data_IF_392523424444
#
_entry.id   IF_392523424444
#
_cell.length_a   1.000
_cell.length_b   1.000
_cell.length_c   1.000
_cell.angle_alpha   90.00
_cell.angle_beta   90.00
_cell.angle_gamma   90.00
#
_symmetry.space_group_name_H-M   'P 1'
#
loop_
_entity.id
_entity.type
_entity.pdbx_description
1 polymer ?
#
# COMPACT_ATOMS: atom_id res chain seq x y z
N UNK A 1 3.74 7.14 -19.21
CA UNK A 1 5.15 6.49 -20.17
C UNK A 1 5.76 5.95 -18.98
N UNK A 2 5.39 4.69 -18.79
CA UNK A 2 6.50 4.05 -17.96
C UNK A 2 7.64 3.81 -18.65
N UNK A 3 8.93 4.22 -17.43
CA UNK A 3 10.07 4.04 -17.81
C UNK A 3 10.79 2.85 -17.49
N UNK A 4 11.27 1.61 -18.35
CA UNK A 4 11.30 0.60 -18.88
C UNK A 4 13.32 0.73 -17.56
N UNK A 5 13.35 -0.12 -16.26
CA UNK A 5 14.97 -0.66 -16.27
C UNK A 5 15.39 -1.41 -17.63
N UNK A 6 16.42 -1.20 -17.79
CA UNK A 6 17.53 -2.54 -18.66
C UNK A 6 18.24 -2.85 -17.64
N UNK A 7 18.53 -3.78 -16.91
CA UNK A 7 19.25 -4.56 -16.31
C UNK A 7 18.26 -6.25 -15.78
N UNK A 8 18.72 -7.22 -16.54
CA UNK A 8 17.84 -8.65 -16.10
C UNK A 8 17.61 -8.88 -14.79
N UNK A 9 16.18 -8.85 -15.24
CA UNK A 9 15.11 -9.39 -13.98
C UNK A 9 14.11 -8.24 -13.92
N UNK A 10 12.78 -8.85 -13.85
CA UNK A 10 12.03 -7.81 -13.91
C UNK A 10 11.80 -7.55 -11.78
N UNK A 11 11.64 -5.94 -12.34
CA UNK A 11 11.94 -6.07 -10.69
C UNK A 11 10.94 -6.30 -9.76
N UNK A 12 10.32 -6.36 -8.29
CA UNK A 12 9.63 -7.47 -7.67
C UNK A 12 8.71 -5.90 -7.44
N UNK A 13 8.63 -5.06 -7.76
CA UNK A 13 7.65 -3.81 -7.64
C UNK A 13 7.42 -3.33 -9.00
N UNK A 14 6.07 -2.34 -9.02
CA UNK A 14 6.12 -1.36 -9.71
C UNK A 14 6.48 -0.28 -9.15
N UNK A 15 6.54 0.84 -10.43
CA UNK A 15 7.21 2.42 -10.24
C UNK A 15 6.54 3.11 -11.21
N UNK A 16 5.57 3.96 -10.62
CA UNK A 16 4.82 4.79 -11.26
C UNK A 16 5.55 6.20 -10.87
N UNK A 17 5.98 7.19 -12.11
CA UNK A 17 6.67 8.34 -12.09
C UNK A 17 5.44 9.38 -12.32
N UNK A 18 5.08 10.18 -11.72
CA UNK A 18 4.26 11.10 -12.40
C UNK A 18 5.24 12.42 -12.21
N UNK A 19 5.27 12.78 -13.38
CA UNK A 19 6.67 14.05 -14.09
C UNK A 19 5.31 15.02 -13.64
N UNK A 20 6.12 16.00 -12.87
CA UNK A 20 5.59 17.29 -13.02
C UNK A 20 6.36 18.29 -14.07
N UNK A 21 6.02 18.82 -15.14
CA UNK A 21 6.13 19.59 -16.08
C UNK A 21 6.93 21.00 -15.26
N UNK A 22 8.12 21.41 -15.10
CA UNK A 22 9.21 22.34 -15.01
C UNK A 22 10.71 21.67 -14.57
N UNK A 23 11.16 22.10 -15.41
CA UNK A 23 12.99 21.52 -15.75
C UNK A 23 13.67 22.03 -14.16
N UNK A 24 14.28 21.36 -13.76
CA UNK A 24 15.79 21.26 -12.64
C UNK A 24 15.35 20.01 -12.30
N UNK A 25 16.70 18.98 -12.48
CA UNK A 25 16.78 17.69 -11.83
C UNK A 25 15.10 17.53 -11.17
N UNK A 26 14.78 16.60 -11.77
CA UNK A 26 13.26 15.78 -11.54
C UNK A 26 12.65 15.69 -10.06
N UNK A 27 12.34 16.15 -9.58
CA UNK A 27 12.39 16.01 -8.42
C UNK A 27 10.53 15.35 -8.49
N UNK A 28 10.32 14.62 -8.68
CA UNK A 28 8.64 14.03 -8.75
C UNK A 28 8.18 13.47 -7.99
N UNK A 29 6.90 12.80 -7.68
CA UNK A 29 6.26 11.73 -6.77
C UNK A 29 6.72 10.35 -7.62
N UNK A 30 6.45 9.38 -6.74
CA UNK A 30 7.26 7.83 -6.86
C UNK A 30 6.50 7.23 -6.12
N UNK A 31 5.54 6.79 -6.70
CA UNK A 31 4.33 5.36 -6.08
C UNK A 31 5.07 4.49 -6.60
N UNK A 32 5.19 3.67 -5.61
CA UNK A 32 5.90 2.43 -5.52
C UNK A 32 5.13 1.05 -5.11
N UNK A 33 4.43 0.36 -5.18
CA UNK A 33 3.68 -0.66 -5.48
C UNK A 33 4.75 -2.53 -4.77
N UNK A 34 4.39 -2.93 -3.54
CA UNK A 34 4.97 -4.26 -3.34
C UNK A 34 4.22 -4.89 -2.69
N UNK A 35 4.37 -6.45 -3.50
CA UNK A 35 3.53 -7.49 -3.26
C UNK A 35 4.01 -8.36 -2.14
N UNK A 36 3.08 -9.46 -1.62
CA UNK A 36 2.93 -10.05 -0.71
C UNK A 36 4.23 -10.66 -0.26
N UNK A 37 5.03 -11.38 -1.79
CA UNK A 37 6.07 -12.08 -1.49
C UNK A 37 7.56 -10.82 -0.96
N UNK A 38 7.22 -9.88 -1.82
CA UNK A 38 8.51 -8.52 -1.38
C UNK A 38 8.54 -8.22 0.11
N UNK A 39 7.47 -8.57 0.97
CA UNK A 39 7.54 -8.19 2.40
C UNK A 39 7.29 -9.67 3.43
N UNK A 40 7.13 -10.28 2.85
CA UNK A 40 6.87 -11.50 3.61
C UNK A 40 7.33 -11.84 5.02
N UNK A 41 8.66 -11.13 5.27
CA UNK A 41 9.39 -11.28 6.46
C UNK A 41 10.06 -10.01 6.91
N UNK A 42 10.58 -10.44 7.94
CA UNK A 42 11.55 -9.22 8.38
C UNK A 42 12.78 -8.60 7.55
N UNK A 43 13.21 -9.76 6.92
CA UNK A 43 14.58 -9.33 6.01
C UNK A 43 14.01 -8.70 4.85
N UNK A 44 13.00 -9.10 4.23
CA UNK A 44 12.34 -8.15 3.31
C UNK A 44 11.26 -7.34 3.50
N UNK A 45 11.03 -6.96 4.44
CA UNK A 45 10.95 -5.57 4.98
C UNK A 45 11.86 -4.47 4.81
N UNK A 46 12.78 -5.04 5.66
CA UNK A 46 13.72 -3.94 5.71
C UNK A 46 14.48 -3.94 4.04
N UNK A 47 14.75 -4.69 3.37
CA UNK A 47 15.15 -4.58 2.58
C UNK A 47 14.22 -3.74 0.88
N UNK A 48 12.72 -3.76 1.34
CA UNK A 48 11.65 -2.45 1.23
C UNK A 48 11.77 -1.18 1.59
N UNK A 49 12.02 -1.30 2.75
CA UNK A 49 12.52 -0.20 3.28
C UNK A 49 13.53 0.77 2.89
N UNK A 50 14.82 0.32 2.73
CA UNK A 50 16.13 0.45 1.66
C UNK A 50 15.19 1.00 0.65
N UNK A 51 14.78 0.10 -0.36
CA UNK A 51 14.57 0.80 -1.44
C UNK A 51 13.61 1.84 -1.69
N UNK A 52 12.77 2.37 -0.35
CA UNK A 52 11.85 3.38 -0.34
C UNK A 52 12.80 4.23 0.08
N UNK A 53 13.55 4.34 1.33
CA UNK A 53 14.21 5.23 1.38
C UNK A 53 15.32 5.82 0.52
N UNK A 54 15.86 4.95 -0.40
CA UNK A 54 17.13 5.55 -0.94
C UNK A 54 16.10 5.99 -2.44
N UNK A 55 15.26 5.82 -2.78
CA UNK A 55 14.43 7.01 -3.66
C UNK A 55 13.71 8.25 -3.15
N UNK A 56 13.72 7.75 -1.87
CA UNK A 56 13.34 9.31 -0.90
C UNK A 56 14.88 10.17 -0.69
N UNK A 57 16.19 9.49 -0.45
CA UNK A 57 16.86 10.34 -0.58
C UNK A 57 17.53 11.27 -2.04
N UNK A 58 17.04 10.21 -3.30
CA UNK A 58 17.24 11.12 -4.38
C UNK A 58 16.16 12.00 -4.45
N UNK A 59 15.79 12.79 -3.49
CA UNK A 59 14.61 13.93 -3.98
C UNK A 59 13.56 13.62 -4.34
N UNK A 60 13.05 12.49 -4.31
CA UNK A 60 11.84 12.48 -4.64
C UNK A 60 10.86 12.55 -3.61
N UNK A 61 9.43 12.75 -3.39
CA UNK A 61 8.22 12.26 -3.17
C UNK A 61 8.18 11.32 -3.13
N UNK A 62 7.77 10.29 -2.59
CA UNK A 62 7.43 8.74 -2.09
C UNK A 62 6.14 8.26 -1.28
N UNK A 63 5.29 7.62 -2.18
CA UNK A 63 3.90 6.84 -2.11
C UNK A 63 4.60 5.54 -1.96
N UNK A 64 4.59 4.78 -1.04
CA UNK A 64 4.40 2.62 -1.17
C UNK A 64 3.55 2.51 -0.43
N UNK A 65 2.68 1.32 -1.56
CA UNK A 65 1.36 0.89 -1.96
C UNK A 65 2.13 -0.37 -1.35
N UNK A 66 1.78 -1.41 -0.02
CA UNK A 66 1.51 -2.80 0.45
C UNK A 66 1.02 -3.36 0.16
N UNK A 67 1.10 -4.68 -0.07
CA UNK A 67 0.27 -6.00 -0.03
C UNK A 67 0.63 -6.85 1.89
N UNK A 68 -0.47 -8.01 2.15
CA UNK A 68 -0.31 -8.46 3.14
C UNK A 68 1.11 -9.17 2.90
N UNK A 69 1.73 -9.46 4.30
CA UNK A 69 2.68 -10.50 3.95
C UNK A 69 2.61 -11.91 3.51
N UNK A 70 3.46 -12.38 2.72
CA UNK A 70 3.45 -13.56 2.26
C UNK A 70 1.70 -14.03 1.86
N UNK A 71 1.65 -15.81 2.76
CA UNK A 71 0.19 -15.93 2.92
C UNK A 71 -0.58 -15.54 3.90
N UNK A 72 -0.31 -14.36 4.65
CA UNK A 72 -1.50 -13.70 5.90
C UNK A 72 -2.40 -14.12 5.43
N UNK A 73 -3.14 -13.59 4.43
CA UNK A 73 -4.77 -13.27 3.36
C UNK A 73 -4.96 -14.58 3.82
N UNK A 74 -4.43 -15.88 3.28
CA UNK A 74 -4.58 -17.54 3.17
C UNK A 74 -4.74 -17.36 4.41
N UNK A 75 -3.94 -17.31 5.56
CA UNK A 75 -3.73 -17.80 6.74
C UNK A 75 -4.98 -17.56 7.66
N UNK A 76 -5.75 -16.23 7.68
CA UNK A 76 -6.61 -15.00 7.94
C UNK A 76 -7.90 -16.09 7.78
N UNK A 77 -7.96 -16.62 6.51
CA UNK A 77 -9.21 -16.93 5.76
C UNK A 77 -9.28 -18.47 6.47
N UNK A 78 -8.31 -19.13 6.79
CA UNK A 78 -8.31 -20.93 7.68
C UNK A 78 -8.61 -20.15 8.81
N UNK A 79 -7.92 -19.41 9.37
CA UNK A 79 -8.40 -19.14 11.21
C UNK A 79 -10.24 -18.54 11.07
N UNK A 80 -10.57 -17.68 10.38
CA UNK A 80 -11.99 -17.34 10.22
C UNK A 80 -12.70 -18.58 9.57
N UNK A 81 -12.33 -19.84 9.11
CA UNK A 81 -13.14 -20.85 8.70
C UNK A 81 -13.16 -21.88 9.30
N UNK A 82 -12.00 -21.47 10.61
CA UNK A 82 -11.97 -22.86 12.17
C UNK A 82 -12.93 -22.35 13.14
N UNK A 83 -13.09 -20.58 13.22
CA UNK A 83 -14.51 -20.29 13.96
C UNK A 83 -15.43 -20.72 13.75
N UNK A 84 -16.05 -19.89 12.27
CA UNK A 84 -17.29 -20.07 11.47
C UNK A 84 -17.18 -19.65 9.74
N UNK A 85 -17.63 -21.04 9.34
CA UNK A 85 -17.45 -21.16 7.74
C UNK A 85 -18.20 -20.52 7.17
N UNK A 86 -19.32 -20.06 7.72
CA UNK A 86 -20.63 -19.14 7.43
C UNK A 86 -20.54 -17.91 7.69
N UNK A 87 -19.36 -17.08 7.95
CA UNK A 87 -19.08 -15.79 8.52
C UNK A 87 -19.41 -15.00 7.40
N UNK A 88 -19.98 -13.94 7.83
CA UNK A 88 -20.39 -12.88 7.00
C UNK A 88 -19.47 -11.62 6.05
N UNK A 89 -19.68 -11.56 4.43
CA UNK A 89 -18.40 -11.49 3.87
C UNK A 89 -18.01 -9.62 4.89
N UNK A 90 -18.98 -9.25 5.32
CA UNK A 90 -18.61 -8.08 6.40
C UNK A 90 -17.52 -8.30 7.21
N UNK A 91 -17.56 -8.86 8.29
CA UNK A 91 -16.61 -9.64 9.23
C UNK A 91 -15.34 -10.25 8.34
N UNK A 92 -15.20 -10.66 7.23
CA UNK A 92 -14.86 -10.85 6.72
C UNK A 92 -13.71 -9.89 6.41
N UNK A 93 -13.88 -8.96 5.48
CA UNK A 93 -13.77 -7.72 5.15
C UNK A 93 -12.55 -7.05 6.82
N UNK A 94 -13.37 -7.24 7.78
CA UNK A 94 -12.49 -6.50 8.82
C UNK A 94 -11.31 -6.92 9.24
N UNK A 95 -11.36 -8.66 9.20
CA UNK A 95 -10.15 -9.95 9.26
C UNK A 95 -9.37 -9.61 8.63
N UNK A 96 -9.29 -9.30 7.35
CA UNK A 96 -8.39 -9.25 5.75
C UNK A 96 -8.10 -8.18 5.57
N UNK A 97 -8.89 -6.98 5.90
CA UNK A 97 -8.16 -5.55 5.89
C UNK A 97 -6.63 -5.26 7.24
N UNK A 98 -6.59 -6.74 7.95
CA UNK A 98 -5.27 -6.66 9.15
C UNK A 98 -4.48 -6.89 8.63
N UNK A 99 -4.20 -7.60 7.79
CA UNK A 99 -2.82 -8.10 6.89
C UNK A 99 -1.93 -6.91 6.00
N UNK A 100 -3.04 -6.29 5.22
CA UNK A 100 -2.09 -5.09 4.90
C UNK A 100 -1.57 -3.95 6.08
N UNK A 101 -2.24 -4.12 6.92
CA UNK A 101 -1.73 -2.84 8.28
C UNK A 101 -0.49 -3.82 9.22
N UNK A 102 -0.58 -4.50 8.95
CA UNK A 102 0.46 -5.27 9.95
C UNK A 102 1.90 -4.97 8.71
N UNK A 103 1.87 -5.25 7.40
CA UNK A 103 2.74 -5.16 6.87
C UNK A 103 3.12 -3.55 6.42
N UNK A 104 2.56 -2.69 6.49
CA UNK A 104 2.44 -1.49 6.23
C UNK A 104 3.36 -0.91 7.56
N UNK A 105 2.86 -0.69 8.82
CA UNK A 105 3.32 -0.88 10.38
C UNK A 105 4.70 -1.51 10.63
N UNK A 106 5.22 -2.49 10.02
CA UNK A 106 6.25 -2.80 9.65
C UNK A 106 7.38 -2.48 9.10
N UNK A 107 6.94 -2.21 7.76
CA UNK A 107 7.96 -1.23 6.91
C UNK A 107 7.61 0.34 7.58
N UNK A 108 7.17 1.00 7.94
CA UNK A 108 6.88 2.50 8.87
C UNK A 108 8.16 2.09 9.72
N UNK A 109 7.61 1.59 10.78
CA UNK A 109 8.66 0.98 11.69
C UNK A 109 10.71 0.89 11.03
N UNK A 110 10.61 0.24 10.18
CA UNK A 110 11.60 0.10 9.74
C UNK A 110 12.34 1.07 8.78
N UNK A 111 11.77 2.13 8.58
CA UNK A 111 11.78 3.39 7.86
C UNK A 111 12.17 4.60 8.99
N UNK A 112 11.27 4.59 10.01
CA UNK A 112 11.61 5.45 11.50
C UNK A 112 13.09 5.08 11.90
N UNK A 113 13.42 3.42 11.93
CA UNK A 113 14.79 2.88 12.67
C UNK A 113 15.64 3.57 11.52
N UNK A 114 15.72 3.81 10.33
CA UNK A 114 16.55 4.18 9.81
C UNK A 114 16.93 6.13 9.90
N UNK A 115 15.72 6.46 10.21
CA UNK A 115 16.19 7.98 10.78
C UNK A 115 15.08 8.82 9.90
N UNK A 116 13.96 8.12 8.95
CA UNK A 116 13.46 9.10 8.23
C UNK A 116 12.06 9.44 8.40
N UNK A 117 11.29 10.37 7.69
CA UNK A 117 10.24 10.78 8.30
C UNK A 117 9.32 9.48 7.54
N UNK A 118 7.89 8.89 8.17
CA UNK A 118 7.43 8.12 7.72
C UNK A 118 6.08 8.47 7.79
N UNK A 119 5.13 8.05 7.58
CA UNK A 119 3.38 7.73 7.63
C UNK A 119 3.02 6.30 7.41
N UNK A 120 2.38 5.48 7.94
CA UNK A 120 1.74 4.58 7.16
C UNK A 120 -0.12 4.98 7.79
N UNK A 121 -0.47 4.81 6.49
CA UNK A 121 -2.17 5.38 6.24
C UNK A 121 -2.98 3.66 5.50
N UNK A 122 -3.79 3.54 6.24
CA UNK A 122 -4.59 2.41 5.75
C UNK A 122 -5.62 3.33 4.45
N UNK A 123 -6.10 2.12 3.40
CA UNK A 123 -6.70 2.78 1.96
C UNK A 123 -7.75 4.01 2.51
N UNK A 124 -8.51 4.09 4.03
CA UNK A 124 -9.86 4.25 3.88
C UNK A 124 -8.74 6.09 4.73
N UNK A 125 -7.66 6.10 5.22
CA UNK A 125 -7.23 7.38 5.73
C UNK A 125 -6.23 7.86 4.56
N UNK A 126 -6.02 7.25 3.48
CA UNK A 126 -5.31 7.97 2.37
C UNK A 126 -6.66 8.24 1.29
N UNK A 127 -7.86 8.04 1.42
CA UNK A 127 -9.62 8.86 1.18
C UNK A 127 -9.60 7.81 0.25
N UNK A 128 -9.21 6.58 0.37
CA UNK A 128 -10.21 5.13 -1.22
C UNK A 128 -11.52 4.74 -0.32
N UNK A 129 -12.39 5.92 -1.27
CA UNK A 129 -13.78 5.51 -1.06
C UNK A 129 -14.02 4.54 -2.22
N UNK A 130 -15.07 3.60 -1.85
CA UNK A 130 -15.60 2.14 -2.22
C UNK A 130 -17.12 2.04 -2.76
N UNK A 131 -17.71 1.52 -3.37
CA UNK A 131 -19.08 0.82 -3.66
C UNK A 131 -19.31 0.10 -1.90
N UNK A 132 -20.46 -0.58 -2.10
CA UNK A 132 -21.07 -1.49 -0.83
C UNK A 132 -20.71 -3.19 -1.47
N UNK A 133 -20.24 -3.02 -2.60
CA UNK A 133 -20.06 -4.63 -2.64
C UNK A 133 -18.67 -5.20 -2.35
N UNK A 134 -18.97 -6.47 -1.05
CA UNK A 134 -17.98 -6.87 -0.16
C UNK A 134 -17.57 -7.90 -1.24
N UNK A 135 -16.10 -7.99 -0.68
CA UNK A 135 -14.80 -9.18 -1.31
C UNK A 135 -14.67 -8.58 -2.99
N UNK A 136 -15.08 -7.52 -3.27
CA UNK A 136 -15.06 -7.31 -4.63
C UNK A 136 -15.57 -5.98 -5.19
N UNK A 137 -14.79 -4.79 -4.18
CA UNK A 137 -15.28 -3.41 -3.86
C UNK A 137 -14.91 -3.00 -5.23
N UNK A 138 -15.41 -1.29 -5.82
CA UNK A 138 -14.66 -1.02 -7.05
C UNK A 138 -14.60 0.10 -5.98
N UNK A 139 -13.07 1.10 -6.33
CA UNK A 139 -13.17 2.38 -6.06
C UNK A 139 -14.39 3.33 -6.78
N UNK A 140 -15.07 4.14 -5.93
CA UNK A 140 -15.77 4.94 -6.38
C UNK A 140 -15.66 6.38 -6.51
N UNK A 141 -14.51 6.98 -5.24
CA UNK A 141 -13.56 8.14 -5.39
C UNK A 141 -12.86 8.27 -4.41
N UNK A 142 -11.11 8.98 -4.56
CA UNK A 142 -10.38 9.02 -4.32
C UNK A 142 -10.27 10.50 -3.58
N UNK A 143 -9.78 10.37 -2.59
CA UNK A 143 -9.77 12.29 -2.20
C UNK A 143 -8.23 12.16 -1.52
N UNK A 144 -7.32 12.56 -1.97
CA UNK A 144 -5.80 12.55 -1.97
C UNK A 144 -5.77 13.84 -1.02
N UNK A 145 -6.48 14.16 -0.77
CA UNK A 145 -6.15 15.87 0.34
C UNK A 145 -4.75 14.62 1.67
N UNK A 146 -5.14 13.90 2.42
CA UNK A 146 -4.32 13.05 3.44
C UNK A 146 -3.20 12.89 2.79
N UNK A 147 -3.09 12.18 1.64
CA UNK A 147 -2.00 12.01 1.24
C UNK A 147 -0.86 13.30 0.69
N UNK A 148 -1.43 14.04 0.10
CA UNK A 148 -0.66 15.63 -0.33
C UNK A 148 -0.56 16.09 1.10
N UNK A 149 -1.13 16.25 2.21
CA UNK A 149 -0.65 16.91 3.15
C UNK A 149 0.64 16.54 4.21
N UNK A 150 0.83 15.07 4.07
CA UNK A 150 2.02 14.50 4.75
C UNK A 150 3.36 14.58 3.85
N UNK A 151 2.93 14.78 2.38
CA UNK A 151 3.89 14.85 1.38
C UNK A 151 4.64 15.99 1.45
N UNK A 152 3.68 17.01 1.94
CA UNK A 152 4.18 18.76 2.13
C UNK A 152 5.03 18.57 3.21
N UNK A 153 4.68 17.68 4.19
CA UNK A 153 5.77 18.05 5.27
C UNK A 153 6.54 17.09 5.34
N UNK A 154 6.96 16.40 3.88
CA UNK A 154 8.36 15.77 3.78
C UNK A 154 8.15 14.32 4.40
N UNK A 155 7.20 13.77 4.66
CA UNK A 155 7.14 12.44 4.88
C UNK A 155 7.06 11.46 3.98
N UNK A 156 7.53 10.50 3.79
CA UNK A 156 7.31 9.50 3.15
C UNK A 156 6.02 8.65 3.39
N UNK A 157 4.90 7.97 2.35
CA UNK A 157 3.81 7.65 2.68
C UNK A 157 3.74 6.31 2.98
N UNK A 158 3.22 5.62 3.29
CA UNK A 158 2.96 4.46 2.82
C UNK A 158 1.28 3.11 3.34
N UNK A 159 0.59 3.08 2.51
CA UNK A 159 -1.08 2.80 1.95
C UNK A 159 -1.03 1.40 2.33
N UNK A 160 -2.07 1.20 2.57
CA UNK A 160 -2.54 -0.26 2.75
C UNK A 160 -3.05 -0.54 1.17
N UNK A 161 -2.48 -1.87 0.59
CA UNK A 161 -3.53 -1.90 -0.54
C UNK A 161 -4.44 -2.15 -0.48
N UNK A 162 -5.43 -3.17 -1.58
CA UNK A 162 -6.50 -3.83 -1.73
C UNK A 162 -7.96 -3.35 -0.90
N UNK A 163 -7.86 -2.34 0.06
CA UNK A 163 -8.64 -1.88 0.86
C UNK A 163 -9.66 -0.49 0.60
N UNK A 164 -10.44 -0.27 1.17
CA UNK A 164 -11.06 1.10 1.14
C UNK A 164 -12.30 0.79 2.24
N UNK A 165 -13.21 2.33 2.14
CA UNK A 165 -14.41 2.24 3.10
C UNK A 165 -15.93 2.06 2.20
N UNK A 166 -16.82 1.88 2.70
CA UNK A 166 -17.76 2.49 1.38
C UNK A 166 -18.72 3.51 2.46
N UNK A 167 -19.73 3.57 1.89
CA UNK A 167 -20.98 4.50 2.18
C UNK A 167 -21.32 4.56 3.71
N UNK A 168 -21.01 3.69 4.38
CA UNK A 168 -21.83 3.15 5.38
C UNK A 168 -20.63 3.50 6.54
N UNK A 169 -19.49 3.44 6.01
CA UNK A 169 -17.98 3.44 6.79
C UNK A 169 -17.82 2.20 7.44
N UNK A 170 -18.04 0.97 5.87
CA UNK A 170 -17.44 -0.47 6.55
C UNK A 170 -16.39 -0.51 5.73
N UNK A 171 -15.30 -1.44 6.11
CA UNK A 171 -14.33 -1.33 5.09
C UNK A 171 -14.58 -2.82 4.18
N UNK A 172 -14.00 -2.49 2.94
CA UNK A 172 -14.12 -3.07 2.13
C UNK A 172 -13.07 -3.73 1.17
N UNK A 173 -13.02 -4.63 0.66
CA UNK A 173 -11.55 -5.10 -0.11
C UNK A 173 -11.70 -5.24 -1.71
N UNK A 174 -10.57 -4.48 -2.46
CA UNK A 174 -11.39 -4.96 -3.51
C UNK A 174 -10.85 -6.34 -4.34
N UNK A 175 -11.33 -6.49 -5.37
CA UNK A 175 -10.99 -7.49 -5.78
C UNK A 175 -9.21 -7.95 -6.57
N UNK A 176 -9.14 -9.07 -7.17
CA UNK A 176 -7.89 -9.35 -7.74
C UNK A 176 -7.29 -8.43 -7.95
N UNK A 177 -5.90 -8.43 -7.74
CA UNK A 177 -5.14 -7.17 -8.24
C UNK A 177 -5.86 -5.86 -7.51
N UNK A 178 -6.06 -6.06 -6.12
CA UNK A 178 -6.42 -4.29 -5.52
C UNK A 178 -5.41 -3.62 -5.04
N UNK A 179 -4.08 -4.22 -4.62
CA UNK A 179 -2.91 -3.72 -4.28
C UNK A 179 -2.43 -2.54 -5.58
N UNK A 180 -2.63 -3.10 -7.03
CA UNK A 180 -2.28 -2.65 -7.97
C UNK A 180 -3.26 -1.29 -8.27
N UNK A 181 -4.56 -1.88 -7.97
CA UNK A 181 -5.40 -0.54 -8.27
C UNK A 181 -5.52 0.14 -7.33
N UNK A 182 -4.73 0.21 -6.55
CA UNK A 182 -4.51 1.03 -5.15
C UNK A 182 -3.21 2.10 -5.19
N UNK A 183 -2.49 2.05 -5.92
CA UNK A 183 -1.40 2.58 -6.50
C UNK A 183 -1.36 3.38 -7.18
#
# INVERSE_FOLDING_TARGET
GGIGYQGGGCPPYIIHVIDSEWGYQHMGLIVQKFGGSSVADADKIRNVSRIITETYRRGHSVVAVLSAQGDTTDDLIEKAKEINPNASRREMEMLLSTGEQIACSLCAMAIEAMGYPVISLTGWQAGMRTNSNYSNARISRINTERIQNELDKKSIVIVTGFQGINKYDDITTLGRGGSDTSA
#
